data_IF_627930027974
#
_entry.id   IF_627930027974
#
_cell.length_a   1.000
_cell.length_b   1.000
_cell.length_c   1.000
_cell.angle_alpha   90.00
_cell.angle_beta   90.00
_cell.angle_gamma   90.00
#
_symmetry.space_group_name_H-M   'P 1'
#
loop_
_entity.id
_entity.type
_entity.pdbx_description
1 polymer ?
#
# COMPACT_ATOMS: atom_id res chain seq x y z
N UNK A 1 -9.66 -10.64 -22.86
CA UNK A 1 -9.11 -9.21 -22.17
C UNK A 1 -9.65 -9.48 -20.88
N UNK A 2 -9.13 -9.36 -19.62
CA UNK A 2 -10.12 -8.93 -18.72
C UNK A 2 -10.08 -7.60 -18.40
N UNK A 3 -11.40 -7.68 -17.89
CA UNK A 3 -12.16 -6.36 -17.56
C UNK A 3 -11.12 -4.55 -17.02
N UNK A 4 -10.94 -4.11 -17.49
CA UNK A 4 -10.32 -3.10 -16.85
C UNK A 4 -11.29 -1.80 -16.57
N UNK A 5 -10.74 -1.03 -15.44
CA UNK A 5 -11.46 -0.14 -15.01
C UNK A 5 -12.65 -0.55 -13.86
N UNK A 6 -13.48 0.76 -14.02
CA UNK A 6 -14.33 0.49 -12.32
C UNK A 6 -15.47 -0.29 -12.53
N UNK A 7 -15.65 -1.42 -13.06
CA UNK A 7 -16.65 -2.31 -13.97
C UNK A 7 -17.63 -2.64 -12.71
N UNK A 8 -17.55 -2.26 -11.68
CA UNK A 8 -19.06 -2.68 -10.28
C UNK A 8 -19.35 -1.20 -10.07
N UNK A 9 -19.01 -0.21 -10.88
CA UNK A 9 -19.92 1.17 -11.22
C UNK A 9 -18.80 2.13 -9.98
N UNK A 10 -19.21 3.22 -9.78
CA UNK A 10 -18.60 4.16 -9.46
C UNK A 10 -18.39 4.13 -7.70
N UNK A 11 -17.38 4.59 -7.25
CA UNK A 11 -17.17 4.87 -5.65
C UNK A 11 -17.80 5.54 -4.71
N UNK A 12 -18.35 5.09 -3.79
CA UNK A 12 -19.34 5.53 -3.26
C UNK A 12 -18.46 6.32 -1.61
N UNK A 13 -19.13 7.17 -0.67
CA UNK A 13 -19.31 7.49 0.34
C UNK A 13 -18.31 6.93 1.23
N UNK A 14 -18.08 5.00 0.91
CA UNK A 14 -17.76 4.32 2.07
C UNK A 14 -16.31 3.52 1.19
N UNK A 15 -16.12 4.18 0.69
CA UNK A 15 -14.73 4.53 -0.08
C UNK A 15 -13.39 4.88 0.70
N UNK A 16 -12.32 3.82 0.96
CA UNK A 16 -10.78 4.78 1.74
C UNK A 16 -9.67 4.19 0.75
N UNK A 17 -9.00 5.23 0.59
CA UNK A 17 -7.61 4.88 -0.06
C UNK A 17 -6.52 4.75 0.81
N UNK A 18 -6.00 3.17 0.61
CA UNK A 18 -4.71 2.79 1.23
C UNK A 18 -3.12 2.84 1.02
N UNK A 19 -2.90 3.87 0.68
CA UNK A 19 -1.28 4.05 0.38
C UNK A 19 -0.59 3.29 0.81
N UNK A 20 0.36 2.25 0.63
CA UNK A 20 0.82 1.19 0.95
C UNK A 20 2.73 1.51 1.36
N UNK A 21 2.99 2.14 2.27
CA UNK A 21 4.67 2.32 2.20
C UNK A 21 5.49 2.90 1.47
N UNK A 22 5.29 4.33 0.92
CA UNK A 22 5.58 5.07 0.15
C UNK A 22 6.51 6.19 1.48
N UNK A 23 7.19 5.05 1.55
CA UNK A 23 8.18 6.22 2.82
C UNK A 23 9.65 6.27 2.02
N UNK A 24 10.72 7.03 2.36
CA UNK A 24 12.13 7.60 2.24
C UNK A 24 12.99 6.41 2.04
N UNK A 25 12.59 5.09 3.01
CA UNK A 25 13.43 3.70 2.92
C UNK A 25 13.58 3.08 1.74
N UNK A 26 12.27 3.05 0.88
CA UNK A 26 11.81 2.94 -0.46
C UNK A 26 12.33 3.65 -1.83
N UNK A 27 12.60 4.79 -1.58
CA UNK A 27 12.77 5.67 -2.87
C UNK A 27 14.06 5.19 -3.26
N UNK A 28 14.35 5.28 -5.13
CA UNK A 28 15.61 5.04 -5.27
C UNK A 28 16.54 5.75 -4.95
N UNK A 29 17.86 4.82 -4.73
CA UNK A 29 19.10 4.95 -3.85
C UNK A 29 18.88 4.69 -2.63
N UNK A 30 17.76 4.75 -1.92
CA UNK A 30 17.86 4.48 -0.37
C UNK A 30 17.90 2.90 -0.10
N UNK A 31 18.30 2.27 1.22
CA UNK A 31 18.81 1.05 1.27
C UNK A 31 17.98 -0.25 0.66
N UNK A 32 16.54 0.04 0.63
CA UNK A 32 15.89 -1.22 -0.20
C UNK A 32 14.75 0.02 -0.82
N UNK A 33 15.77 0.59 -2.06
CA UNK A 33 14.98 1.35 -3.20
C UNK A 33 14.40 0.68 -4.00
N UNK A 34 13.35 1.23 -4.49
CA UNK A 34 12.63 0.38 -5.60
C UNK A 34 12.39 1.74 -6.78
N UNK A 35 13.40 1.29 -7.85
CA UNK A 35 13.45 2.24 -8.92
C UNK A 35 11.92 2.52 -9.49
N UNK A 36 11.10 2.26 -9.25
CA UNK A 36 9.56 2.49 -9.72
C UNK A 36 8.67 3.48 -9.32
N UNK A 37 9.22 3.99 -7.48
CA UNK A 37 8.50 4.46 -6.67
C UNK A 37 8.23 5.79 -7.08
N UNK A 38 9.50 6.47 -7.55
CA UNK A 38 9.51 7.94 -8.14
C UNK A 38 8.56 8.42 -9.43
N UNK A 39 8.07 6.90 -9.99
CA UNK A 39 7.73 7.31 -11.42
C UNK A 39 6.08 7.30 -10.69
N UNK A 40 5.47 6.44 -9.76
CA UNK A 40 4.46 6.07 -9.67
C UNK A 40 3.99 7.21 -8.27
N UNK A 41 4.89 8.08 -8.04
CA UNK A 41 4.23 8.92 -6.75
C UNK A 41 3.74 10.14 -7.18
N UNK A 42 3.63 10.88 -8.51
CA UNK A 42 2.92 11.83 -9.25
C UNK A 42 0.84 11.12 -8.34
N UNK A 43 1.02 9.94 -9.08
CA UNK A 43 -0.06 9.61 -9.29
C UNK A 43 -0.73 9.01 -7.58
N UNK A 44 0.35 8.58 -7.03
CA UNK A 44 -0.51 8.49 -5.53
C UNK A 44 -0.30 9.73 -5.00
N UNK A 45 0.32 11.01 -4.99
CA UNK A 45 0.01 12.46 -4.38
C UNK A 45 -1.36 12.60 -5.06
N UNK A 46 -1.54 12.77 -6.34
CA UNK A 46 -3.03 13.19 -6.36
C UNK A 46 -4.04 12.91 -5.98
N UNK A 47 -4.16 11.02 -5.99
CA UNK A 47 -4.80 10.76 -5.43
C UNK A 47 -5.16 10.72 -3.87
N UNK A 48 -4.34 11.06 -3.39
CA UNK A 48 -4.19 11.15 -1.83
C UNK A 48 -4.27 12.68 -1.05
N UNK A 49 -4.20 13.45 -1.94
CA UNK A 49 -4.44 14.78 -2.07
C UNK A 49 -6.02 14.82 -2.20
N UNK A 50 -5.90 14.58 -3.09
CA UNK A 50 -7.72 15.06 -3.43
C UNK A 50 -8.64 13.79 -2.15
N UNK A 51 -8.68 13.08 -2.34
CA UNK A 51 -8.82 12.44 -0.77
C UNK A 51 -8.12 12.27 0.82
N UNK A 52 -7.37 13.49 0.94
CA UNK A 52 -6.75 13.00 1.75
C UNK A 52 -7.69 12.87 3.68
N UNK A 53 -8.72 13.27 3.92
CA UNK A 53 -9.38 12.82 4.76
C UNK A 53 -10.10 11.59 4.72
N UNK A 54 -9.92 10.77 3.82
CA UNK A 54 -10.08 9.55 3.31
C UNK A 54 -8.52 8.47 3.01
N UNK A 55 -7.70 8.83 3.11
CA UNK A 55 -6.62 8.17 3.20
C UNK A 55 -5.98 8.08 4.35
N UNK A 56 -5.69 6.62 4.38
CA UNK A 56 -4.12 5.90 5.18
C UNK A 56 -3.37 5.56 4.51
N UNK A 57 -2.14 6.14 5.02
CA UNK A 57 -0.60 5.59 4.63
C UNK A 57 -0.12 4.47 5.72
N UNK A 58 0.40 3.70 5.15
CA UNK A 58 0.83 2.89 6.11
C UNK A 58 2.42 3.05 5.98
N UNK A 59 2.87 2.91 6.84
CA UNK A 59 4.64 2.88 6.94
C UNK A 59 5.02 1.17 7.36
N UNK A 60 6.09 0.80 6.84
CA UNK A 60 6.54 -0.53 7.10
C UNK A 60 8.12 -0.04 8.09
N UNK A 61 7.62 -0.44 9.25
CA UNK A 61 8.59 0.31 10.30
C UNK A 61 9.50 -0.99 10.52
N UNK A 62 10.89 -1.14 10.39
CA UNK A 62 11.67 -2.22 10.66
C UNK A 62 12.06 -2.52 11.88
N UNK A 63 12.50 -3.93 12.40
CA UNK A 63 12.75 -4.21 13.90
C UNK A 63 13.80 -3.74 14.30
N UNK A 64 13.83 -3.51 15.40
CA UNK A 64 14.94 -2.84 16.46
C UNK A 64 16.45 -3.08 16.25
N UNK A 65 16.03 -4.58 16.08
CA UNK A 65 17.68 -5.60 16.17
C UNK A 65 16.81 -7.09 15.63
N UNK A 66 17.68 -7.89 14.68
CA UNK A 66 17.54 -9.34 14.24
C UNK A 66 16.85 -10.02 15.28
N UNK A 67 17.09 -9.77 16.78
CA UNK A 67 16.13 -10.99 17.70
C UNK A 67 15.43 -10.82 18.38
N UNK A 68 14.54 -9.15 17.92
CA UNK A 68 13.38 -8.69 18.36
C UNK A 68 12.15 -9.78 17.71
N UNK A 69 12.15 -9.98 16.30
CA UNK A 69 10.83 -10.84 15.87
C UNK A 69 10.81 -11.98 15.90
N UNK A 70 9.83 -12.70 16.00
CA UNK A 70 9.60 -14.16 15.82
C UNK A 70 9.61 -14.60 14.41
N UNK A 71 9.95 -15.87 14.61
CA UNK A 71 9.95 -17.22 14.07
C UNK A 71 11.00 -16.80 12.53
N UNK A 72 10.39 -16.56 11.38
CA UNK A 72 11.54 -16.38 10.26
C UNK A 72 12.00 -14.94 9.75
N UNK A 73 11.36 -14.17 10.79
CA UNK A 73 11.85 -13.13 10.87
C UNK A 73 12.95 -12.84 11.10
N UNK A 74 13.53 -13.47 12.06
CA UNK A 74 14.56 -13.39 12.97
C UNK A 74 15.40 -13.92 11.63
N UNK A 75 15.63 -14.77 10.90
CA UNK A 75 16.12 -15.22 9.88
C UNK A 75 16.44 -13.78 8.41
N UNK A 76 15.10 -13.18 8.57
CA UNK A 76 14.91 -12.27 7.53
C UNK A 76 15.95 -11.21 7.90
N UNK A 77 16.25 -10.44 9.52
CA UNK A 77 16.93 -9.80 9.62
C UNK A 77 18.08 -9.74 10.13
N UNK A 78 18.52 -11.12 10.20
CA UNK A 78 20.30 -11.14 10.34
C UNK A 78 20.52 -10.89 9.02
N UNK A 79 19.91 -11.36 7.73
CA UNK A 79 20.36 -11.23 6.66
C UNK A 79 20.23 -9.83 6.20
N UNK A 80 19.55 -8.70 7.00
CA UNK A 80 19.31 -7.55 6.60
C UNK A 80 19.68 -6.32 7.76
N UNK A 81 20.59 -7.14 8.66
CA UNK A 81 20.60 -6.27 9.95
C UNK A 81 20.97 -4.98 9.66
N UNK A 82 21.91 -4.02 8.68
CA UNK A 82 22.25 -2.92 8.27
C UNK A 82 20.72 -2.26 8.25
N UNK A 83 19.53 -3.02 8.04
CA UNK A 83 18.43 -2.33 8.21
C UNK A 83 17.18 -1.99 9.03
N UNK A 84 17.95 -3.00 10.19
CA UNK A 84 16.92 -2.92 11.11
C UNK A 84 16.98 -1.40 11.93
N UNK A 85 16.13 -0.82 13.15
CA UNK A 85 16.32 0.42 13.43
C UNK A 85 17.50 0.81 14.44
N UNK A 86 18.39 0.23 14.63
CA UNK A 86 19.87 0.38 15.03
C UNK A 86 20.82 0.80 14.15
N UNK A 87 20.21 0.80 12.84
CA UNK A 87 21.43 1.10 11.95
C UNK A 87 20.84 2.03 10.78
N UNK A 88 19.63 1.82 10.79
CA UNK A 88 18.89 3.02 9.56
C UNK A 88 18.82 4.24 10.50
N UNK A 89 18.76 5.48 9.92
CA UNK A 89 18.60 6.91 10.20
C UNK A 89 16.98 6.67 10.32
N UNK A 90 16.42 7.35 11.42
CA UNK A 90 15.06 7.20 11.69
C UNK A 90 13.96 7.80 10.38
N UNK A 91 14.79 9.04 10.03
CA UNK A 91 13.66 9.80 8.77
C UNK A 91 13.26 8.33 7.52
N UNK A 92 14.10 7.60 7.74
CA UNK A 92 13.92 6.52 6.43
C UNK A 92 12.77 6.11 6.64
N UNK A 93 12.68 5.79 7.86
CA UNK A 93 10.64 5.54 8.21
C UNK A 93 9.89 6.22 7.84
N UNK A 94 10.30 7.64 7.47
CA UNK A 94 8.82 8.34 7.27
C UNK A 94 8.53 8.44 5.92
N UNK A 95 7.46 8.89 5.96
CA UNK A 95 6.68 9.09 4.43
C UNK A 95 7.24 9.63 3.54
N UNK A 96 7.77 9.90 2.57
CA UNK A 96 8.06 10.78 1.64
C UNK A 96 7.14 12.50 1.25
N UNK A 97 8.78 13.41 1.47
CA UNK A 97 7.86 14.49 1.98
C UNK A 97 6.59 15.15 1.44
N UNK A 98 6.56 15.13 0.25
CA UNK A 98 4.87 15.46 -0.45
C UNK A 98 3.98 14.50 0.44
N UNK A 99 4.26 13.57 0.22
CA UNK A 99 2.78 13.04 0.88
C UNK A 99 2.68 13.34 2.67
N UNK A 100 3.92 13.05 3.42
CA UNK A 100 3.92 13.39 4.67
C UNK A 100 2.82 14.74 5.37
N UNK A 101 2.88 15.82 4.07
CA UNK A 101 2.12 17.26 4.18
C UNK A 101 1.10 17.04 3.84
N UNK A 102 0.66 15.93 3.80
CA UNK A 102 -1.20 15.73 3.57
C UNK A 102 -1.67 14.89 5.04
N UNK A 103 -0.84 14.85 5.95
CA UNK A 103 -1.12 14.16 7.89
C UNK A 103 -0.79 15.67 8.47
N UNK A 104 -2.08 15.99 9.55
CA UNK A 104 -3.33 15.87 8.91
C UNK A 104 -4.06 16.36 7.92
N UNK A 105 -4.81 16.21 7.30
CA UNK A 105 -6.00 15.36 7.53
C UNK A 105 -5.85 13.92 7.52
N UNK A 106 -4.97 13.01 6.23
CA UNK A 106 -4.74 11.80 6.15
C UNK A 106 -4.49 11.32 7.25
N UNK A 107 -4.46 10.59 7.77
CA UNK A 107 -4.04 9.08 8.73
C UNK A 107 -2.48 8.36 8.30
N UNK A 108 -1.90 7.94 9.49
CA UNK A 108 -0.46 7.13 9.52
C UNK A 108 -1.02 5.73 10.43
N UNK A 109 -0.83 4.61 9.63
CA UNK A 109 -1.20 3.45 10.20
C UNK A 109 0.49 2.37 10.28
N UNK A 110 1.27 2.17 11.15
CA UNK A 110 2.25 1.74 11.36
C UNK A 110 2.43 -0.10 11.15
N UNK A 111 3.02 -0.17 10.88
CA UNK A 111 2.80 -2.02 10.87
C UNK A 111 4.67 -2.84 10.67
N UNK A 112 4.89 -3.79 11.21
CA UNK A 112 6.32 -4.57 11.70
C UNK A 112 6.24 -5.68 10.41
N UNK A 113 5.15 -6.27 9.58
CA UNK A 113 4.85 -7.14 8.69
C UNK A 113 4.62 -6.70 7.65
N UNK A 114 4.20 -7.45 6.62
CA UNK A 114 3.97 -7.06 4.79
C UNK A 114 2.70 -6.54 5.08
N UNK A 115 1.80 -7.26 5.89
CA UNK A 115 0.04 -7.28 5.89
C UNK A 115 -0.30 -5.54 7.13
N UNK A 116 -1.38 -4.97 6.92
CA UNK A 116 -1.28 -4.14 7.61
C UNK A 116 -2.57 -4.84 8.59
N UNK A 117 -3.11 -5.86 8.21
CA UNK A 117 -4.19 -6.26 9.12
C UNK A 117 -3.48 -7.35 10.19
N UNK A 118 -2.51 -7.89 10.63
CA UNK A 118 -1.89 -8.42 11.02
C UNK A 118 -2.02 -8.12 12.53
N UNK A 119 -1.65 -6.90 12.89
CA UNK A 119 -1.98 -6.00 14.48
C UNK A 119 -3.48 -5.69 14.20
N UNK A 120 -4.20 -6.12 13.92
CA UNK A 120 -5.98 -5.28 13.84
C UNK A 120 -5.80 -3.96 13.91
N UNK A 121 -5.09 -3.32 13.63
CA UNK A 121 -5.25 -2.08 13.47
C UNK A 121 -6.23 -1.63 12.26
N UNK A 122 -5.94 -1.94 11.23
CA UNK A 122 -7.03 -1.51 10.16
C UNK A 122 -8.23 -2.07 10.20
N UNK A 123 -8.07 -2.80 10.87
CA UNK A 123 -9.86 -3.37 11.13
C UNK A 123 -10.50 -2.75 12.01
N UNK A 124 -9.83 -2.29 12.49
CA UNK A 124 -10.18 -1.19 14.13
C UNK A 124 -10.26 0.01 13.62
N UNK A 125 -9.86 0.47 12.68
CA UNK A 125 -9.73 1.92 11.69
C UNK A 125 -11.24 2.05 10.85
N UNK A 126 -10.84 1.13 9.79
CA UNK A 126 -12.22 0.31 9.36
C UNK A 126 -13.62 0.20 9.57
N UNK A 127 -13.88 -0.51 10.89
CA UNK A 127 -15.10 -0.65 11.61
C UNK A 127 -15.91 0.42 12.21
N UNK A 128 -15.22 1.35 12.14
CA UNK A 128 -15.40 2.87 12.35
C UNK A 128 -16.67 3.27 11.67
N UNK A 129 -16.03 3.27 10.32
CA UNK A 129 -16.28 4.24 9.48
C UNK A 129 -16.95 3.61 8.34
N UNK A 130 -17.84 2.61 8.36
CA UNK A 130 -19.01 1.90 7.13
C UNK A 130 -18.03 2.10 5.89
N UNK A 131 -17.05 1.08 6.06
CA UNK A 131 -16.45 1.30 4.75
C UNK A 131 -16.47 -0.10 4.39
N UNK A 132 -16.88 -0.31 2.79
CA UNK A 132 -16.91 -1.49 1.94
C UNK A 132 -15.89 -2.01 1.16
N UNK A 133 -15.50 -0.34 0.54
CA UNK A 133 -14.15 -0.37 -0.64
C UNK A 133 -12.89 0.28 -0.11
N UNK A 134 -11.90 -0.30 -0.99
CA UNK A 134 -10.68 0.04 -0.95
C UNK A 134 -9.63 0.00 -2.18
N UNK A 135 -9.49 1.61 -2.02
CA UNK A 135 -8.87 1.91 -3.44
C UNK A 135 -7.29 1.96 -2.47
N UNK A 136 -6.42 0.80 -3.29
CA UNK A 136 -5.03 0.51 -3.06
C UNK A 136 -4.23 1.57 -4.11
N UNK A 137 -2.79 1.72 -3.28
CA UNK A 137 -1.31 2.22 -3.83
C UNK A 137 -0.51 2.16 -2.94
N UNK A 138 0.78 1.71 -3.49
CA UNK A 138 2.13 2.03 -2.98
C UNK A 138 2.89 0.96 -3.44
N UNK A 139 3.73 0.57 -2.75
CA UNK A 139 4.16 -0.43 -3.02
C UNK A 139 4.98 -1.37 -2.11
N UNK A 140 5.15 -2.54 -2.07
CA UNK A 140 5.50 -2.67 -3.46
C UNK A 140 4.57 -3.87 -3.88
N UNK A 141 4.30 -3.96 -5.15
CA UNK A 141 2.73 -4.61 -5.60
C UNK A 141 2.92 -6.05 -5.48
N UNK A 142 4.05 -6.74 -5.18
CA UNK A 142 4.03 -8.41 -5.16
C UNK A 142 4.74 -8.91 -3.35
N UNK A 143 4.53 -7.92 -3.10
CA UNK A 143 4.79 -7.97 -1.18
C UNK A 143 3.30 -7.39 -0.26
N UNK A 144 4.11 -6.05 0.12
CA UNK A 144 2.91 -5.42 0.70
C UNK A 144 1.73 -5.05 0.26
N UNK A 145 1.60 -4.75 -1.20
CA UNK A 145 0.35 -4.19 -1.53
C UNK A 145 -0.73 -5.61 -1.83
N UNK A 146 0.00 -7.02 -1.92
CA UNK A 146 -0.64 -7.89 -2.22
C UNK A 146 -1.33 -8.99 -1.31
N UNK A 147 -0.54 -8.54 0.32
CA UNK A 147 -0.94 -8.75 1.49
C UNK A 147 -2.07 -8.16 1.66
N UNK A 148 -2.19 -6.97 1.33
CA UNK A 148 -2.61 -6.02 1.97
C UNK A 148 -3.78 -6.30 1.39
N UNK A 149 -3.98 -6.75 -0.25
CA UNK A 149 -5.25 -6.73 -1.02
C UNK A 149 -5.79 -8.45 -1.22
N UNK A 150 -5.34 -9.41 -0.73
CA UNK A 150 -5.71 -10.80 0.11
C UNK A 150 -6.00 -10.43 1.13
N UNK A 151 -5.74 -9.78 2.10
CA UNK A 151 -6.55 -9.39 3.52
C UNK A 151 -8.11 -8.59 3.15
N UNK A 152 -7.71 -7.56 2.22
CA UNK A 152 -9.34 -7.22 2.09
C UNK A 152 -10.41 -8.06 1.78
N UNK A 153 -9.69 -9.10 0.24
CA UNK A 153 -10.56 -9.72 -0.09
C UNK A 153 -10.91 -10.58 0.55
N UNK A 154 -10.67 -11.10 1.89
CA UNK A 154 -11.00 -12.08 3.10
C UNK A 154 -12.24 -11.95 3.90
N UNK A 155 -11.85 -10.67 3.89
CA UNK A 155 -12.95 -9.61 4.56
C UNK A 155 -13.95 -8.97 3.87
N UNK A 156 -14.40 -9.43 2.81
CA UNK A 156 -15.23 -9.11 1.96
C UNK A 156 -15.19 -7.46 1.53
N UNK A 157 -13.92 -6.65 1.20
CA UNK A 157 -13.65 -5.84 0.99
C UNK A 157 -14.21 -5.76 -0.31
N UNK A 158 -14.65 -4.70 -1.21
CA UNK A 158 -14.18 -4.40 -3.07
C UNK A 158 -13.03 -3.51 -3.06
N UNK A 159 -11.53 -3.96 -3.86
CA UNK A 159 -10.97 -3.66 -3.77
C UNK A 159 -10.38 -2.66 -5.39
N UNK A 160 -10.00 -1.82 -5.26
CA UNK A 160 -9.77 -0.98 -6.75
C UNK A 160 -8.41 -0.66 -6.87
N UNK A 161 -7.44 -1.98 -6.96
CA UNK A 161 -5.97 -1.24 -7.45
C UNK A 161 -5.75 0.01 -8.55
N UNK A 162 -5.22 1.07 -8.35
CA UNK A 162 -4.70 2.13 -8.93
C UNK A 162 -3.36 1.96 -9.83
N UNK A 163 -3.69 1.25 -11.47
CA UNK A 163 -2.43 0.84 -12.15
C UNK A 163 -1.40 1.42 -12.09
N UNK A 164 -1.38 2.70 -12.06
CA UNK A 164 -0.69 3.63 -12.50
C UNK A 164 0.18 4.18 -11.04
N UNK A 165 -0.37 3.92 -9.79
CA UNK A 165 -0.08 4.17 -8.66
C UNK A 165 0.56 2.95 -7.46
N UNK A 166 0.50 2.18 -8.10
CA UNK A 166 1.03 0.82 -7.47
C UNK A 166 3.12 0.61 -8.35
N UNK A 167 3.79 -0.13 -7.34
CA UNK A 167 5.08 -0.22 -7.88
C UNK A 167 5.65 -1.61 -7.44
N UNK A 168 6.45 -1.87 -8.06
CA UNK A 168 7.33 -3.21 -7.38
C UNK A 168 8.54 -3.12 -7.95
N UNK A 169 9.29 -3.49 -6.93
CA UNK A 169 10.73 -3.44 -7.33
C UNK A 169 11.66 -4.35 -8.59
N UNK A 170 10.48 -5.68 -8.76
CA UNK A 170 10.85 -6.34 -10.02
C UNK A 170 9.86 -6.71 -10.72
N UNK A 171 9.88 -6.17 -12.40
CA UNK A 171 8.74 -5.80 -13.09
C UNK A 171 7.86 -7.44 -13.24
N UNK A 172 8.65 -8.77 -13.52
CA UNK A 172 8.11 -9.62 -13.37
C UNK A 172 7.42 -10.26 -12.93
N UNK A 173 7.39 -10.48 -11.16
CA UNK A 173 6.97 -10.19 -10.03
C UNK A 173 5.76 -9.29 -9.96
N UNK A 174 6.04 -7.86 -10.65
CA UNK A 174 4.70 -6.91 -10.73
C UNK A 174 3.84 -7.15 -12.01
N UNK A 175 3.86 -7.58 -12.82
CA UNK A 175 3.15 -7.84 -14.18
C UNK A 175 2.64 -8.89 -13.75
N UNK A 176 3.24 -10.36 -12.87
CA UNK A 176 2.44 -11.58 -12.57
C UNK A 176 1.58 -11.71 -11.75
N UNK A 177 1.61 -10.48 -10.93
CA UNK A 177 0.36 -10.27 -9.63
C UNK A 177 -0.69 -9.33 -9.80
N UNK A 178 -0.38 -8.01 -11.04
CA UNK A 178 -1.63 -7.46 -11.86
C UNK A 178 -2.38 -8.75 -12.51
N UNK A 179 -1.34 -9.77 -13.23
CA UNK A 179 -2.16 -10.66 -14.22
C UNK A 179 -2.98 -11.54 -13.16
N UNK A 180 -2.40 -11.88 -11.83
CA UNK A 180 -3.04 -12.52 -10.74
C UNK A 180 -4.71 -11.90 -10.27
N UNK A 181 -4.84 -10.73 -9.82
CA UNK A 181 -5.93 -9.59 -9.54
C UNK A 181 -6.93 -9.50 -11.06
N UNK A 182 -6.56 -9.60 -11.99
CA UNK A 182 -7.68 -9.74 -13.17
C UNK A 182 -7.65 -10.86 -13.68
N UNK A 183 -7.34 -12.04 -13.18
CA UNK A 183 -7.67 -13.23 -13.67
C UNK A 183 -8.26 -14.02 -12.71
N UNK A 184 -7.84 -13.74 -11.21
CA UNK A 184 -8.25 -15.02 -10.33
C UNK A 184 -8.91 -14.19 -9.54
N UNK A 185 -8.95 -12.72 -9.86
CA UNK A 185 -9.90 -12.42 -8.31
C UNK A 185 -10.72 -10.75 -8.85
N UNK A 186 -10.82 -11.34 -10.00
CA UNK A 186 -11.97 -10.07 -11.14
C UNK A 186 -13.16 -9.95 -10.80
N UNK A 187 -13.83 -10.61 -9.65
CA UNK A 187 -14.88 -10.35 -8.78
C UNK A 187 -14.80 -9.85 -7.78
N UNK A 188 -13.67 -9.67 -7.33
CA UNK A 188 -13.28 -8.55 -5.85
C UNK A 188 -12.27 -7.74 -5.79
N UNK A 189 -11.78 -7.74 -6.70
CA UNK A 189 -10.42 -6.89 -7.56
C UNK A 189 -10.46 -6.24 -8.88
N UNK A 190 -11.02 -4.69 -8.91
CA UNK A 190 -11.09 -3.78 -10.26
C UNK A 190 -9.25 -3.53 -10.26
N UNK A 191 -8.96 -3.24 -11.85
CA UNK A 191 -7.63 -2.14 -11.79
C UNK A 191 -7.79 -1.08 -12.58
N UNK A 192 -8.37 0.17 -12.28
CA UNK A 192 -8.00 1.01 -12.98
C UNK A 192 -7.08 1.90 -12.71
N UNK A 193 -6.77 3.14 -13.88
CA UNK A 193 -6.09 4.42 -13.70
C UNK A 193 -6.40 5.07 -12.63
N UNK A 194 -5.70 6.19 -12.04
CA UNK A 194 -5.46 7.37 -10.92
C UNK A 194 -6.80 8.34 -11.49
N UNK A 195 -6.76 8.41 -12.58
CA UNK A 195 -7.76 9.49 -13.06
C UNK A 195 -9.26 9.22 -13.17
N UNK A 196 -9.81 7.65 -13.43
CA UNK A 196 -10.52 7.07 -14.18
C UNK A 196 -11.54 7.04 -12.41
N UNK A 197 -10.81 6.08 -11.09
CA UNK A 197 -10.80 6.54 -9.88
C UNK A 197 -11.57 7.87 -9.22
N UNK A 198 -10.41 8.46 -9.85
CA UNK A 198 -10.74 10.18 -9.20
C UNK A 198 -12.13 10.67 -9.99
N UNK A 199 -12.26 10.46 -11.02
CA UNK A 199 -13.56 10.68 -11.72
C UNK A 199 -14.77 9.56 -11.34
N UNK A 200 -14.68 8.98 -10.49
CA UNK A 200 -15.68 7.63 -10.15
C UNK A 200 -16.03 8.05 -8.97
N UNK A 201 -14.73 8.35 -7.73
CA UNK A 201 -14.92 8.35 -6.55
C UNK A 201 -15.61 10.03 -6.08
N UNK A 202 -17.11 9.97 -5.70
CA UNK A 202 -17.95 11.01 -5.28
C UNK A 202 -17.84 11.43 -4.15
#
# INVERSE_FOLDING_TARGET
MAASGLVHGSLGPNCLHVCIDMQALFMPGAPWGNPWMERVLPAVEHLSARHARRTVFTRFVPAADPETPPGTWKRYYRKWESLTLRHIEPELVDLVPVLARLVPPAMVLDKRVYSPWTEGRLDALLASGEIDTLVVSGGETDVCVLATVLGAIDRGYRVVIAADAVCGSADRTHDAVMTLYASRFSEQVEIAGTEEILMGWN
#
